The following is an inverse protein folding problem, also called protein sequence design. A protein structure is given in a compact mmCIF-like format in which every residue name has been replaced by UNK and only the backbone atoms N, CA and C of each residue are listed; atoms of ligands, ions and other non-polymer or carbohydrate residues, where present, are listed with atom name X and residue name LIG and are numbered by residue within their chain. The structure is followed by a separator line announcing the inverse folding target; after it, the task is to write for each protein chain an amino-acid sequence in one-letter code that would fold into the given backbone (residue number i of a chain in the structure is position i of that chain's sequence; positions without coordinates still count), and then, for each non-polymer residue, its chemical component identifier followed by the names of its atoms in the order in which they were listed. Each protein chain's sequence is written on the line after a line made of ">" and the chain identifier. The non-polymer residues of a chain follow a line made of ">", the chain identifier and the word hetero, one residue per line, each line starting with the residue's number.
data_IF_110354680205
#
_entry.id   IF_110354680205
#
_cell.length_a   1.000
_cell.length_b   1.000
_cell.length_c   1.000
_cell.angle_alpha   90.00
_cell.angle_beta   90.00
_cell.angle_gamma   90.00
#
_symmetry.space_group_name_H-M   'P 1'
#
loop_
_entity.id
_entity.type
_entity.pdbx_description
1 polymer ?
#
# COMPACT_ATOMS: atom_id res chain seq x y z
N UNK A 1 -13.12 14.37 1.51
CA UNK A 1 -13.60 14.36 0.04
C UNK A 1 -13.06 13.04 -0.53
N UNK A 2 -13.40 12.26 -0.97
CA UNK A 2 -12.73 11.40 -1.88
C UNK A 2 -12.54 11.83 -3.30
N UNK A 3 -11.40 12.97 -3.35
CA UNK A 3 -11.18 13.13 -4.63
C UNK A 3 -9.17 12.85 -4.86
N UNK A 4 -10.17 11.84 -6.15
CA UNK A 4 -8.92 10.95 -6.49
C UNK A 4 -7.95 11.31 -7.73
N UNK A 5 -8.34 12.92 -8.47
CA UNK A 5 -7.76 13.43 -9.12
C UNK A 5 -7.16 15.01 -9.27
N UNK A 6 -5.78 15.20 -9.18
CA UNK A 6 -5.81 16.77 -9.35
C UNK A 6 -6.88 18.05 -10.22
N UNK A 7 -7.23 16.98 -11.71
CA UNK A 7 -8.77 17.45 -12.64
C UNK A 7 -9.83 17.57 -11.50
N UNK A 8 -10.21 16.53 -10.80
CA UNK A 8 -11.51 16.72 -9.99
C UNK A 8 -10.83 18.04 -8.85
N UNK A 9 -9.71 18.21 -8.21
CA UNK A 9 -9.71 18.82 -7.21
C UNK A 9 -10.08 20.36 -7.59
N UNK A 10 -9.22 20.39 -8.75
CA UNK A 10 -9.48 22.16 -9.59
C UNK A 10 -11.16 22.34 -9.79
N UNK A 11 -11.89 21.17 -10.04
CA UNK A 11 -13.03 21.21 -10.48
C UNK A 11 -13.67 22.07 -9.13
N UNK A 12 -13.52 21.57 -8.01
CA UNK A 12 -14.04 21.94 -6.65
C UNK A 12 -13.67 23.29 -6.41
N UNK A 13 -12.24 23.28 -6.51
CA UNK A 13 -11.56 24.81 -5.80
C UNK A 13 -11.99 25.73 -7.06
N UNK A 14 -12.90 25.77 -8.15
CA UNK A 14 -13.16 26.44 -9.68
C UNK A 14 -14.80 26.75 -9.30
N UNK A 15 -15.39 25.56 -8.23
CA UNK A 15 -17.00 26.03 -8.05
C UNK A 15 -17.35 26.42 -6.40
N UNK A 16 -16.17 26.22 -5.83
CA UNK A 16 -16.45 26.22 -4.38
C UNK A 16 -15.56 27.09 -3.28
N UNK A 17 -15.72 28.71 -3.57
CA UNK A 17 -14.88 29.72 -3.37
C UNK A 17 -14.64 29.46 -1.67
N UNK A 18 -14.99 28.41 -0.40
CA UNK A 18 -14.95 28.13 0.74
C UNK A 18 -13.81 27.09 0.67
N UNK A 19 -14.24 26.31 -0.20
CA UNK A 19 -13.03 25.10 -0.24
C UNK A 19 -11.49 25.70 -0.58
N UNK A 20 -11.83 26.48 -1.68
CA UNK A 20 -10.65 27.43 -1.99
C UNK A 20 -9.85 28.60 -0.72
N UNK A 21 -10.73 28.64 -0.61
CA UNK A 21 -10.02 29.80 0.69
C UNK A 21 -9.67 28.71 2.11
N UNK A 22 -10.31 27.76 2.15
CA UNK A 22 -9.97 27.05 2.85
C UNK A 22 -8.50 26.33 2.51
N UNK A 23 -7.95 26.09 1.42
CA UNK A 23 -6.76 25.73 1.18
C UNK A 23 -5.97 26.86 0.66
N UNK A 24 -6.24 28.18 1.09
CA UNK A 24 -5.27 29.40 1.21
C UNK A 24 -4.94 30.07 -0.34
N UNK A 25 -5.97 29.33 -1.58
CA UNK A 25 -5.75 29.66 -3.03
C UNK A 25 -6.75 31.02 -2.97
N UNK A 26 -6.25 32.09 -3.21
CA UNK A 26 -6.86 33.34 -3.84
C UNK A 26 -7.54 33.26 -5.24
N UNK A 27 -6.89 32.45 -6.67
CA UNK A 27 -7.08 31.95 -7.31
C UNK A 27 -7.03 30.75 -7.78
N UNK A 28 -7.78 29.66 -8.75
CA UNK A 28 -7.70 28.99 -8.76
C UNK A 28 -6.66 27.92 -9.36
N UNK A 29 -5.51 27.04 -9.25
CA UNK A 29 -4.25 27.19 -9.33
C UNK A 29 -4.56 26.28 -10.66
N UNK A 30 -3.43 26.22 -11.77
CA UNK A 30 -3.22 25.28 -12.97
C UNK A 30 -2.96 24.11 -12.36
N UNK A 31 -3.49 22.69 -13.26
CA UNK A 31 -2.94 21.47 -12.80
C UNK A 31 -1.29 21.19 -12.90
N UNK A 32 -0.64 22.20 -13.85
CA UNK A 32 0.56 22.33 -13.76
C UNK A 32 1.77 22.72 -12.19
N UNK A 33 0.65 23.43 -11.48
CA UNK A 33 0.78 23.33 -10.35
C UNK A 33 1.51 22.86 -8.98
N UNK A 34 0.45 21.66 -9.60
CA UNK A 34 0.31 20.33 -8.90
C UNK A 34 1.44 19.70 -9.48
N UNK A 35 1.59 19.49 -10.66
CA UNK A 35 2.66 18.85 -10.93
C UNK A 35 4.07 18.93 -10.98
N UNK A 36 4.48 20.24 -10.50
CA UNK A 36 5.17 21.10 -10.71
C UNK A 36 5.64 20.97 -8.81
N UNK A 37 4.66 21.12 -7.72
CA UNK A 37 4.66 20.93 -6.29
C UNK A 37 5.78 19.89 -6.54
N UNK A 38 4.57 18.59 -6.92
CA UNK A 38 5.34 16.83 -6.58
C UNK A 38 6.30 16.73 -7.42
N UNK A 39 6.61 17.38 -8.09
CA UNK A 39 8.64 17.00 -9.01
C UNK A 39 9.50 17.87 -7.63
N UNK A 40 9.29 19.02 -7.31
CA UNK A 40 9.96 20.43 -6.66
C UNK A 40 9.88 19.35 -5.19
N UNK A 41 9.07 18.90 -4.40
CA UNK A 41 9.00 18.27 -3.30
C UNK A 41 9.23 16.63 -3.22
N UNK A 42 9.70 16.77 -4.08
CA UNK A 42 9.45 14.55 -4.13
C UNK A 42 10.13 14.34 -2.87
N UNK A 43 11.21 14.76 -2.53
CA UNK A 43 12.11 14.05 -1.34
C UNK A 43 11.72 14.67 0.13
N UNK A 44 10.78 15.96 -0.19
CA UNK A 44 10.24 16.26 1.15
C UNK A 44 8.91 15.66 1.45
N UNK A 45 8.14 14.93 0.19
CA UNK A 45 6.94 14.30 0.69
C UNK A 45 6.85 13.87 1.86
N UNK A 46 7.32 12.88 2.55
CA UNK A 46 7.40 11.89 3.55
C UNK A 46 7.78 13.01 4.37
N UNK A 47 8.73 13.58 4.48
CA UNK A 47 8.63 14.68 6.02
C UNK A 47 7.70 15.37 6.08
N UNK A 48 7.01 16.00 5.42
CA UNK A 48 5.82 16.63 5.18
C UNK A 48 4.66 15.72 5.93
N UNK A 49 4.26 14.72 5.25
CA UNK A 49 3.30 14.09 5.74
C UNK A 49 3.92 13.69 7.31
N UNK A 50 4.62 12.73 7.93
CA UNK A 50 5.12 12.97 9.04
C UNK A 50 4.98 14.23 9.58
N UNK A 51 5.38 15.27 9.20
CA UNK A 51 4.82 16.14 10.28
C UNK A 51 3.33 16.79 10.33
N UNK A 52 2.77 16.31 9.18
CA UNK A 52 1.15 16.56 9.44
C UNK A 52 0.78 15.66 10.41
N UNK A 53 1.47 14.04 10.58
CA UNK A 53 0.83 13.12 11.38
C UNK A 53 1.36 14.05 12.87
N UNK A 54 2.34 14.49 13.25
CA UNK A 54 2.52 14.96 14.82
C UNK A 54 1.83 16.12 14.87
N UNK A 55 1.24 17.07 14.04
CA UNK A 55 0.42 18.08 14.29
C UNK A 55 -1.23 18.01 14.72
N UNK A 56 -1.39 16.68 13.68
CA UNK A 56 -3.00 16.00 13.59
C UNK A 56 -3.22 15.26 15.02
N UNK A 57 -2.20 14.75 15.65
CA UNK A 57 -2.03 13.86 16.84
C UNK A 57 -3.00 14.71 17.99
N UNK A 58 -2.67 15.54 18.18
CA UNK A 58 -3.30 16.69 19.63
C UNK A 58 -5.06 16.54 19.59
N UNK A 59 -5.16 16.70 18.11
CA UNK A 59 -6.73 16.86 17.66
C UNK A 59 -7.29 15.27 17.42
N UNK A 60 -6.45 14.57 16.95
CA UNK A 60 -7.13 12.98 16.76
C UNK A 60 -7.68 13.01 18.42
N UNK A 61 -6.29 12.66 19.63
CA UNK A 61 -6.64 13.03 21.26
C UNK A 61 -7.78 13.50 21.46
N UNK A 62 -8.57 14.63 20.94
CA UNK A 62 -9.25 15.96 21.32
C UNK A 62 -10.17 15.25 21.12
N UNK A 63 -10.76 14.34 19.46
CA UNK A 63 -11.68 14.17 19.07
C UNK A 63 -12.30 12.55 19.54
N UNK A 64 -11.44 12.02 20.03
CA UNK A 64 -11.99 10.42 20.46
C UNK A 64 -10.73 9.74 21.13
N UNK A 65 -10.07 9.82 22.28
CA UNK A 65 -9.15 9.69 22.55
C UNK A 65 -8.71 7.84 22.89
N UNK A 66 -9.91 7.20 22.37
CA UNK A 66 -10.01 5.87 22.74
C UNK A 66 -9.84 5.35 20.94
N UNK A 67 -10.27 6.16 19.76
CA UNK A 67 -9.75 5.99 18.35
C UNK A 67 -8.40 6.34 18.21
N UNK A 68 -8.07 7.27 18.33
CA UNK A 68 -6.66 7.97 18.42
C UNK A 68 -5.85 6.67 18.21
N UNK A 69 -5.84 5.94 20.27
CA UNK A 69 -4.98 5.26 20.54
C UNK A 69 -5.23 3.71 19.87
N UNK A 70 -5.96 4.11 18.78
CA UNK A 70 -6.21 2.92 17.86
C UNK A 70 -5.14 2.56 17.10
N UNK A 71 -4.46 1.34 16.85
CA UNK A 71 -3.34 1.10 15.55
C UNK A 71 -4.20 0.46 14.18
N UNK A 72 -4.30 0.60 13.04
CA UNK A 72 -4.76 -0.27 12.50
C UNK A 72 -3.74 -0.41 11.48
N UNK A 73 -3.02 -1.84 11.24
CA UNK A 73 -2.76 -1.89 9.63
C UNK A 73 -3.45 -2.70 8.52
N UNK A 74 -2.36 -2.77 7.76
CA UNK A 74 -3.15 -3.55 6.66
C UNK A 74 -2.04 -2.72 5.47
N UNK A 75 -1.78 -3.87 4.25
CA UNK A 75 -1.13 -4.27 3.33
C UNK A 75 -1.70 -3.76 1.90
N UNK A 76 -1.62 -3.26 0.67
CA UNK A 76 -2.46 -2.85 -0.21
C UNK A 76 -1.27 -3.12 -1.20
N UNK A 77 -1.31 -2.49 -2.58
CA UNK A 77 -0.86 -2.25 -3.86
C UNK A 77 -1.41 -0.90 -4.14
N UNK A 78 -0.30 -0.26 -4.63
CA UNK A 78 -0.90 0.89 -6.25
C UNK A 78 -0.52 0.35 -7.21
N UNK A 79 -1.77 0.09 -8.14
CA UNK A 79 -1.45 -0.61 -9.48
C UNK A 79 -1.02 0.68 -10.04
N UNK A 80 0.47 0.24 -10.99
CA UNK A 80 1.43 0.90 -11.35
C UNK A 80 1.51 1.47 -13.58
N UNK A 81 1.73 2.33 -13.43
CA UNK A 81 1.47 2.46 -14.84
C UNK A 81 2.66 2.18 -15.74
N UNK A 82 2.35 0.68 -16.21
CA UNK A 82 3.11 0.06 -16.80
C UNK A 82 2.48 -0.73 -17.72
N UNK A 83 3.51 -1.00 -18.75
CA UNK A 83 2.90 -1.50 -20.00
C UNK A 83 2.36 -3.34 -19.34
N UNK A 84 2.68 -3.38 -18.62
CA UNK A 84 2.37 -5.00 -18.50
C UNK A 84 0.51 -4.99 -17.57
N UNK A 85 0.19 -3.90 -17.15
CA UNK A 85 -0.91 -3.47 -16.79
C UNK A 85 -1.78 -3.09 -17.83
N UNK A 86 -1.39 -3.10 -19.07
CA UNK A 86 -2.24 -2.73 -20.61
C UNK A 86 -2.87 -3.81 -20.60
N UNK A 87 -4.05 -3.16 -20.98
CA UNK A 87 -4.86 -4.54 -21.39
C UNK A 87 -4.73 -5.17 -23.02
N UNK A 88 -4.32 -4.60 -23.61
CA UNK A 88 -3.55 -5.04 -24.73
C UNK A 88 -2.48 -5.96 -24.86
N UNK A 89 -1.61 -5.79 -24.28
CA UNK A 89 -0.66 -6.53 -23.28
C UNK A 89 -1.21 -7.81 -23.10
N UNK A 90 -1.98 -7.76 -22.01
CA UNK A 90 -2.25 -9.13 -21.46
C UNK A 90 -3.29 -9.86 -22.55
N UNK A 91 -4.13 -9.05 -22.89
CA UNK A 91 -4.85 -9.57 -24.31
C UNK A 91 -4.64 -10.57 -25.62
N UNK A 92 -3.31 -10.21 -26.07
CA UNK A 92 -2.18 -10.46 -26.62
C UNK A 92 -2.13 -11.83 -26.52
N UNK A 93 -1.26 -12.42 -25.27
CA UNK A 93 -0.93 -13.06 -24.34
C UNK A 93 -2.13 -14.42 -24.24
N UNK A 94 -3.30 -13.71 -23.71
CA UNK A 94 -4.48 -14.67 -23.82
C UNK A 94 -4.81 -14.82 -25.32
N UNK A 95 -4.60 -14.67 -26.22
CA UNK A 95 -5.55 -14.99 -27.62
C UNK A 95 -4.09 -15.71 -28.17
N UNK A 96 -2.96 -15.87 -28.45
CA UNK A 96 -1.83 -16.60 -28.48
C UNK A 96 -2.08 -17.80 -27.45
N UNK A 97 -2.46 -18.06 -26.41
CA UNK A 97 -3.08 -19.19 -25.26
C UNK A 97 -4.37 -20.02 -25.61
N UNK A 98 -5.20 -18.78 -26.10
CA UNK A 98 -6.39 -19.74 -26.50
C UNK A 98 -6.70 -20.02 -27.99
N UNK A 99 -5.34 -19.96 -29.02
CA UNK A 99 -4.47 -20.50 -30.42
C UNK A 99 -4.03 -21.27 -29.57
N UNK A 100 -3.41 -21.71 -28.93
CA UNK A 100 -2.07 -23.01 -28.09
C UNK A 100 -3.28 -24.07 -27.79
N UNK A 101 -4.04 -23.80 -26.74
CA UNK A 101 -5.46 -24.39 -26.39
C UNK A 101 -5.59 -25.08 -27.63
N UNK A 102 -6.38 -24.87 -28.59
CA UNK A 102 -6.84 -25.20 -30.07
C UNK A 102 -6.07 -25.96 -30.84
N UNK A 103 -4.64 -25.73 -30.86
CA UNK A 103 -4.05 -26.55 -31.90
C UNK A 103 -3.19 -27.39 -31.52
N UNK A 104 -3.43 -27.47 -29.83
CA UNK A 104 -2.76 -28.78 -29.09
C UNK A 104 -4.32 -29.92 -28.50
N UNK A 105 -5.21 -29.33 -28.86
CA UNK A 105 -6.70 -29.67 -28.32
C UNK A 105 -6.61 -29.98 -27.16
N UNK A 106 -6.28 -29.41 -26.39
CA UNK A 106 -5.94 -28.96 -24.72
C UNK A 106 -7.90 -29.26 -24.49
N UNK A 107 -7.98 -30.14 -23.26
CA UNK A 107 -9.34 -30.34 -22.77
C UNK A 107 -9.37 -28.52 -22.03
N UNK A 108 -10.75 -29.15 -21.09
CA UNK A 108 -10.88 -27.49 -20.38
C UNK A 108 -10.09 -27.35 -18.87
N UNK A 109 -9.32 -27.90 -18.45
CA UNK A 109 -8.40 -27.65 -17.44
C UNK A 109 -7.42 -27.15 -18.05
N UNK A 110 -7.25 -27.13 -19.03
CA UNK A 110 -6.28 -26.08 -19.22
C UNK A 110 -7.01 -24.84 -19.53
N UNK A 111 -7.00 -23.64 -18.57
CA UNK A 111 -7.05 -22.30 -18.30
C UNK A 111 -6.36 -21.46 -18.82
N UNK A 112 -6.95 -20.54 -20.55
CA UNK A 112 -5.73 -19.66 -20.98
C UNK A 112 -5.12 -18.57 -20.36
N UNK A 113 -6.34 -18.08 -19.22
CA UNK A 113 -6.72 -16.80 -18.35
C UNK A 113 -5.49 -17.20 -17.25
N UNK A 114 -5.65 -18.22 -17.09
CA UNK A 114 -4.63 -18.69 -15.69
C UNK A 114 -3.26 -18.82 -16.22
N UNK A 115 -3.00 -19.34 -17.79
CA UNK A 115 -1.75 -19.84 -18.42
C UNK A 115 -1.01 -18.32 -17.95
N UNK A 116 -1.82 -17.39 -18.86
CA UNK A 116 -1.59 -15.77 -19.05
C UNK A 116 -0.72 -15.06 -18.15
N UNK A 117 -1.28 -14.98 -16.94
CA UNK A 117 -0.97 -14.47 -16.20
C UNK A 117 0.46 -15.22 -15.13
N UNK A 118 0.65 -16.76 -15.03
CA UNK A 118 1.52 -17.33 -14.84
C UNK A 118 3.00 -17.60 -15.84
N UNK A 119 2.42 -16.95 -16.70
CA UNK A 119 3.66 -16.78 -18.24
C UNK A 119 4.24 -15.09 -18.24
N UNK A 120 3.19 -14.61 -17.46
CA UNK A 120 4.05 -12.81 -17.27
C UNK A 120 5.04 -12.99 -16.17
N UNK A 121 5.63 -11.44 -16.61
CA UNK A 121 7.24 -11.60 -15.44
C UNK A 121 6.71 -11.80 -14.16
N UNK A 122 6.77 -11.92 -13.32
CA UNK A 122 6.64 -11.65 -11.74
C UNK A 122 6.44 -9.93 -11.09
N UNK A 123 8.12 -9.01 -12.02
CA UNK A 123 8.08 -8.04 -11.59
C UNK A 123 8.12 -7.05 -13.14
N UNK A 124 7.14 -5.86 -12.96
CA UNK A 124 7.16 -4.83 -14.31
C UNK A 124 8.96 -4.52 -14.86
N UNK A 125 9.18 -5.10 -16.59
CA UNK A 125 10.26 -4.61 -17.12
C UNK A 125 10.94 -2.96 -16.56
N UNK A 126 10.13 -2.02 -16.76
CA UNK A 126 10.72 -0.70 -16.02
C UNK A 126 11.03 -0.37 -15.35
N UNK A 127 10.64 -1.01 -13.48
CA UNK A 127 11.13 -1.12 -12.07
C UNK A 127 10.73 -2.50 -11.59
N UNK A 128 11.40 -3.09 -11.16
CA UNK A 128 11.58 -4.06 -10.27
C UNK A 128 11.39 -3.94 -8.85
N UNK A 129 10.79 -3.04 -8.54
CA UNK A 129 9.83 -2.81 -7.15
C UNK A 129 8.07 -2.81 -7.53
N UNK A 130 8.10 -2.92 -8.89
CA UNK A 130 6.31 -2.98 -9.39
C UNK A 130 6.51 -4.37 -9.51
N UNK A 131 5.27 -5.63 -8.60
CA UNK A 131 5.42 -7.21 -8.47
C UNK A 131 4.27 -7.11 -9.11
N UNK A 132 3.94 -8.09 -9.80
CA UNK A 132 2.56 -9.10 -9.64
C UNK A 132 1.69 -9.16 -8.56
N UNK A 133 0.87 -8.57 -8.66
CA UNK A 133 0.10 -8.43 -7.01
C UNK A 133 -1.83 -9.19 -7.54
N UNK A 134 -2.31 -9.72 -6.34
CA UNK A 134 -4.12 -9.40 -6.69
C UNK A 134 -4.63 -8.98 -6.01
N UNK A 135 -5.36 -7.74 -6.70
CA UNK A 135 -5.77 -6.77 -5.47
C UNK A 135 -7.15 -6.33 -6.49
N UNK A 136 -8.14 -5.94 -4.92
CA UNK A 136 -9.63 -5.87 -5.79
C UNK A 136 -10.40 -6.36 -6.68
N UNK A 137 -9.64 -8.19 -6.72
CA UNK A 137 -10.64 -9.25 -7.46
C UNK A 137 -9.75 -9.28 -8.52
N UNK A 138 -8.54 -8.70 -9.42
CA UNK A 138 -7.92 -8.98 -10.11
C UNK A 138 -6.19 -8.89 -10.24
N UNK A 139 -5.17 -9.59 -11.38
CA UNK A 139 -4.18 -9.37 -10.87
C UNK A 139 -3.90 -8.12 -11.77
N UNK A 140 -2.73 -7.31 -10.69
CA UNK A 140 -2.15 -6.03 -11.62
C UNK A 140 -0.76 -6.02 -11.13
N UNK A 141 0.09 -5.57 -12.17
CA UNK A 141 1.49 -5.07 -11.32
C UNK A 141 1.06 -3.31 -10.78
N UNK A 142 1.83 -3.61 -9.94
CA UNK A 142 1.48 -2.92 -8.12
C UNK A 142 3.04 -2.36 -7.73
N UNK A 143 3.15 -1.49 -6.89
CA UNK A 143 3.77 -1.14 -5.86
C UNK A 143 3.28 -1.78 -4.03
N UNK A 144 3.74 -2.51 -3.65
CA UNK A 144 3.38 -2.87 -2.50
C UNK A 144 3.67 -1.80 -1.37
N UNK A 145 2.66 -1.84 -0.15
CA UNK A 145 2.80 -0.95 0.65
C UNK A 145 2.31 -1.27 2.09
N UNK A 146 2.42 -0.95 3.35
CA UNK A 146 1.76 -1.10 4.33
C UNK A 146 1.18 -0.01 4.75
N UNK A 147 -0.34 0.25 5.39
CA UNK A 147 -0.70 1.55 5.97
C UNK A 147 -0.63 1.12 7.33
N UNK A 148 -0.77 2.14 7.85
CA UNK A 148 -1.18 2.85 9.63
C UNK A 148 -2.19 3.50 9.45
N UNK A 149 -3.41 3.14 9.95
CA UNK A 149 -4.35 4.03 10.46
C UNK A 149 -4.85 4.23 11.94
N UNK A 150 -5.20 5.27 12.71
CA UNK A 150 -5.78 5.45 13.25
C UNK A 150 -7.49 4.86 13.55
N UNK A 151 -8.10 4.37 14.35
CA UNK A 151 -9.54 3.94 14.50
C UNK A 151 -10.53 5.39 14.48
N UNK A 152 -10.12 6.17 14.14
CA UNK A 152 -10.62 7.58 13.55
C UNK A 152 -10.51 7.73 11.44
N UNK A 153 -10.16 6.23 10.99
CA UNK A 153 -9.74 6.12 9.80
C UNK A 153 -9.07 7.46 9.12
N UNK A 154 -8.33 7.75 10.12
CA UNK A 154 -7.04 8.60 9.86
C UNK A 154 -5.42 8.14 8.96
N UNK A 155 -5.20 8.16 8.02
CA UNK A 155 -3.95 7.82 7.76
C UNK A 155 -2.77 8.22 8.60
N UNK A 156 -1.58 7.70 9.07
CA UNK A 156 -0.51 8.14 10.07
C UNK A 156 0.43 7.46 9.81
N UNK A 157 0.77 6.52 8.93
CA UNK A 157 2.01 5.98 7.94
C UNK A 157 1.55 5.33 6.42
N UNK A 158 2.85 5.36 5.41
CA UNK A 158 2.48 4.57 4.48
C UNK A 158 3.45 4.06 4.23
N UNK A 159 4.46 2.88 4.06
CA UNK A 159 5.89 2.42 4.22
C UNK A 159 5.72 1.46 2.75
N UNK A 160 6.64 2.07 1.37
CA UNK A 160 6.71 0.98 0.24
C UNK A 160 7.72 -0.23 1.04
N UNK A 161 7.71 -1.56 0.15
CA UNK A 161 8.07 -2.74 0.75
C UNK A 161 9.15 -2.39 -0.62
N UNK A 162 9.70 -1.61 -0.76
CA UNK A 162 10.93 -1.15 -1.85
C UNK A 162 12.40 -1.69 -1.45
N UNK A 163 13.09 -2.01 -1.99
CA UNK A 163 14.87 -2.34 -1.80
C UNK A 163 14.90 -0.81 -0.61
N UNK A 164 15.09 0.23 -0.44
CA UNK A 164 15.63 0.61 0.74
C UNK A 164 15.00 0.16 1.44
N UNK A 165 13.61 -0.05 2.23
CA UNK A 165 13.05 -0.53 2.80
C UNK A 165 13.86 -1.85 3.14
N UNK A 166 13.86 -2.75 2.21
CA UNK A 166 14.62 -3.90 2.80
C UNK A 166 16.01 -4.00 3.11
N UNK A 167 16.81 -3.01 2.54
CA UNK A 167 18.50 -2.16 3.19
C UNK A 167 18.60 -1.86 4.65
N UNK A 168 16.78 -0.82 5.12
CA UNK A 168 16.77 -0.75 6.32
C UNK A 168 16.67 -1.72 7.22
N UNK A 169 16.01 -3.09 7.12
CA UNK A 169 15.63 -3.36 7.94
C UNK A 169 16.60 -5.11 7.19
N UNK A 170 17.64 -5.14 7.80
CA UNK A 170 18.26 -6.70 7.25
C UNK A 170 18.01 -7.98 7.81
N UNK A 171 17.40 -7.82 8.87
CA UNK A 171 17.04 -9.21 9.57
C UNK A 171 15.22 -9.73 9.03
N UNK A 172 15.07 -8.96 8.23
CA UNK A 172 13.53 -9.64 7.34
C UNK A 172 14.12 -10.53 6.61
N UNK A 173 14.00 -11.61 6.68
CA UNK A 173 13.93 -12.65 5.88
C UNK A 173 12.68 -12.61 4.83
N UNK A 174 13.23 -12.51 3.14
CA UNK A 174 12.37 -12.74 2.28
C UNK A 174 12.17 -14.75 1.82
N UNK A 175 11.46 -14.95 2.03
CA UNK A 175 10.95 -16.33 1.65
C UNK A 175 10.45 -16.44 0.10
N UNK A 176 10.42 -17.39 0.18
CA UNK A 176 9.90 -18.20 -1.65
C UNK A 176 8.44 -18.56 -0.45
N UNK A 177 7.36 -18.07 -1.00
CA UNK A 177 6.03 -18.58 -0.52
C UNK A 177 5.89 -20.50 -0.63
N UNK A 178 5.87 -21.05 -2.10
CA UNK A 178 6.13 -22.65 -2.81
C UNK A 178 7.63 -22.79 -2.86
N UNK A 179 7.59 -23.91 -2.72
CA UNK A 179 9.03 -24.53 -3.41
C UNK A 179 8.95 -24.83 -5.26
N UNK A 180 8.21 -23.61 -5.54
CA UNK A 180 8.49 -23.88 -7.40
C UNK A 180 9.80 -22.78 -7.23
N UNK A 181 10.62 -23.72 -8.49
CA UNK A 181 11.77 -22.99 -8.83
C UNK A 181 12.00 -21.57 -9.30
N UNK A 182 10.87 -21.28 -10.10
CA UNK A 182 10.06 -20.16 -10.87
C UNK A 182 9.43 -19.33 -10.06
N UNK A 183 9.60 -19.56 -8.98
CA UNK A 183 8.48 -18.70 -7.87
C UNK A 183 9.78 -17.49 -7.09
N UNK A 184 9.69 -16.37 -7.30
CA UNK A 184 10.30 -15.45 -7.23
C UNK A 184 10.24 -15.01 -5.26
N UNK A 185 11.22 -15.01 -4.38
CA UNK A 185 11.19 -14.30 -3.20
C UNK A 185 10.17 -13.40 -3.28
N UNK A 186 9.53 -13.24 -1.95
CA UNK A 186 8.49 -11.91 -1.68
C UNK A 186 8.22 -11.77 -0.24
N UNK A 187 8.29 -10.21 0.29
CA UNK A 187 8.02 -10.32 1.60
C UNK A 187 6.51 -10.26 1.92
N UNK A 188 6.49 -11.41 2.80
CA UNK A 188 5.15 -11.71 3.59
C UNK A 188 5.20 -10.58 4.99
N UNK A 189 3.39 -10.24 4.63
CA UNK A 189 3.13 -9.48 4.94
C UNK A 189 3.14 -9.59 6.38
N UNK A 190 3.27 -10.54 7.17
CA UNK A 190 3.52 -10.49 8.97
C UNK A 190 4.91 -10.11 8.75
N UNK A 191 5.75 -10.49 8.25
CA UNK A 191 6.97 -10.34 8.28
C UNK A 191 7.49 -8.39 8.24
N UNK A 192 6.78 -7.94 7.31
CA UNK A 192 6.73 -6.14 7.52
C UNK A 192 6.61 -5.96 8.39
N UNK A 193 5.49 -5.94 9.43
CA UNK A 193 4.23 -5.54 10.26
C UNK A 193 5.30 -4.96 11.29
N UNK A 194 6.19 -5.95 12.21
CA UNK A 194 6.53 -4.98 13.00
C UNK A 194 7.74 -4.14 13.06
N UNK A 195 8.83 -4.09 11.86
CA UNK A 195 9.27 -3.71 11.31
C UNK A 195 8.67 -1.72 10.84
N UNK A 196 7.71 -2.16 10.24
CA UNK A 196 7.05 -1.09 10.17
C UNK A 196 6.90 -0.27 11.65
N UNK A 197 5.87 -0.60 12.61
CA UNK A 197 5.29 -0.03 13.50
C UNK A 197 6.18 0.19 14.37
N UNK A 198 7.54 -0.08 14.55
CA UNK A 198 8.66 -0.23 14.98
C UNK A 198 9.00 1.62 14.75
N UNK A 199 9.25 1.21 13.27
CA UNK A 199 10.07 2.46 12.71
C UNK A 199 9.26 4.31 13.03
N UNK A 200 7.41 3.75 12.70
CA UNK A 200 6.42 4.24 13.03
C UNK A 200 6.65 4.84 14.83
N UNK A 201 6.38 3.94 15.26
CA UNK A 201 6.35 4.57 17.04
C UNK A 201 7.94 5.24 17.14
N UNK A 202 8.99 5.14 16.88
CA UNK A 202 9.69 5.64 17.16
C UNK A 202 10.47 7.02 16.32
N UNK A 203 9.33 7.39 15.45
CA UNK A 203 9.09 8.45 14.32
C UNK A 203 8.14 9.42 14.84
N UNK A 204 7.04 8.96 15.58
CA UNK A 204 6.22 9.42 16.20
C UNK A 204 5.76 9.57 17.62
N UNK A 205 6.69 9.75 18.63
CA UNK A 205 6.76 9.73 20.16
C UNK A 205 5.52 10.27 21.05
N UNK A 206 4.84 10.70 19.83
CA UNK A 206 3.49 11.45 20.66
C UNK A 206 2.26 10.54 20.61
N UNK A 207 2.60 9.58 20.00
CA UNK A 207 1.62 8.31 19.37
C UNK A 207 1.76 7.24 20.54
N UNK A 208 0.61 7.26 21.31
CA UNK A 208 0.46 6.29 22.53
C UNK A 208 -0.44 4.70 21.98
N UNK A 209 0.02 4.06 21.46
CA UNK A 209 -0.86 2.90 21.47
C UNK A 209 -1.15 1.85 22.07
N UNK A 210 -2.93 1.65 22.38
CA UNK A 210 -3.30 1.09 23.45
C UNK A 210 -3.88 -0.18 22.77
N UNK A 211 -4.14 -0.29 21.65
CA UNK A 211 -4.87 -1.34 20.90
C UNK A 211 -4.28 -1.34 19.55
N UNK A 212 -4.02 -3.00 18.70
CA UNK A 212 -3.96 -3.07 17.59
C UNK A 212 -4.98 -3.82 16.55
N UNK A 213 -5.08 -3.32 15.86
CA UNK A 213 -6.43 -4.23 14.44
C UNK A 213 -5.75 -4.67 13.33
N UNK A 214 -5.48 -5.85 12.66
CA UNK A 214 -4.90 -6.05 11.71
C UNK A 214 -5.69 -7.46 11.29
N UNK A 215 -5.82 -7.62 10.33
CA UNK A 215 -6.24 -9.25 9.46
C UNK A 215 -5.97 -10.52 9.94
N UNK A 216 -6.26 -11.43 9.75
CA UNK A 216 -5.97 -13.21 10.38
C UNK A 216 -4.77 -13.47 9.86
N UNK A 217 -4.36 -12.15 8.38
CA UNK A 217 -2.53 -12.84 8.25
C UNK A 217 -1.79 -12.27 9.34
N UNK A 218 -1.76 -11.77 10.44
CA UNK A 218 -0.91 -11.25 11.28
C UNK A 218 -1.26 -11.76 12.79
N UNK A 219 -2.31 -12.91 12.49
CA UNK A 219 -2.45 -13.86 13.71
C UNK A 219 -1.35 -14.89 13.99
N UNK A 220 -0.01 -14.11 14.43
CA UNK A 220 1.07 -15.05 14.39
C UNK A 220 1.28 -15.01 16.06
N UNK A 221 1.85 -16.32 16.83
CA UNK A 221 2.28 -16.36 17.95
C UNK A 221 3.61 -14.96 18.19
N UNK A 222 4.36 -15.22 17.13
CA UNK A 222 5.82 -14.00 17.05
C UNK A 222 5.64 -12.59 17.26
N UNK A 223 3.99 -12.28 15.97
CA UNK A 223 3.68 -10.70 16.49
C UNK A 223 2.88 -10.62 18.03
N UNK A 224 2.38 -11.44 18.76
CA UNK A 224 1.59 -11.82 20.15
C UNK A 224 3.05 -11.45 20.89
N UNK A 225 4.02 -11.94 20.96
CA UNK A 225 5.60 -11.86 21.45
C UNK A 225 5.69 -10.17 21.33
N UNK A 226 5.79 -10.22 20.34
CA UNK A 226 7.10 -8.80 20.01
C UNK A 226 5.93 -7.29 20.78
N UNK A 227 5.16 -7.93 20.13
CA UNK A 227 3.66 -6.95 21.32
C UNK A 227 3.66 -6.60 22.48
N UNK A 228 3.75 -7.76 23.33
CA UNK A 228 3.62 -7.45 24.55
C UNK A 228 4.99 -7.17 25.30
N UNK A 229 6.56 -7.29 24.45
CA UNK A 229 7.56 -7.23 24.85
C UNK A 229 8.09 -5.68 24.37
N UNK A 230 7.83 -5.35 23.21
CA UNK A 230 8.40 -4.52 22.45
C UNK A 230 7.48 -3.15 22.47
N UNK A 231 6.57 -3.19 21.93
CA UNK A 231 5.39 -2.22 21.99
C UNK A 231 4.47 -1.59 23.49
N UNK A 232 4.72 -3.00 24.30
CA UNK A 232 3.99 -2.62 25.66
C UNK A 232 2.38 -3.09 25.29
N UNK A 233 1.85 -2.98 24.14
CA UNK A 233 0.41 -3.16 23.82
C UNK A 233 -0.07 -4.31 24.93
N UNK A 234 -0.96 -4.02 25.49
CA UNK A 234 -2.16 -4.94 26.47
C UNK A 234 -3.18 -5.22 25.72
N UNK A 235 -3.65 -4.76 24.86
CA UNK A 235 -4.84 -5.40 24.23
C UNK A 235 -4.48 -5.63 22.37
N UNK A 236 -4.44 -6.82 21.75
CA UNK A 236 -4.53 -7.39 21.01
C UNK A 236 -5.93 -7.87 19.86
N UNK A 237 -6.50 -7.74 18.85
CA UNK A 237 -7.79 -7.51 18.41
C UNK A 237 -7.38 -7.90 16.97
N UNK A 238 -7.23 -8.90 16.53
CA UNK A 238 -7.53 -9.61 15.45
C UNK A 238 -9.10 -9.80 14.90
N UNK A 239 -9.38 -8.82 13.73
CA UNK A 239 -10.67 -9.00 13.01
C UNK A 239 -10.17 -10.38 12.34
N UNK A 240 -11.25 -11.59 12.52
CA UNK A 240 -11.57 -12.58 11.26
C UNK A 240 -12.30 -12.16 10.02
N UNK A 241 -12.04 -12.34 9.34
CA UNK A 241 -12.89 -12.18 7.31
C UNK A 241 -14.06 -13.39 7.79
#
# INVERSE_FOLDING_TARGET
>A
FSIPTDMLLIVFLKYSQELRGFCGFDVVPDVSKFTRFKQDFLMDLQSMFDHMVDMTEPICQKLDPHLAAMTIFDTSGIEAWVTENNPKYTNRIIKQLKAFKKSHNLDDSYDPYKAAYGSMPTHAASNQAIQQMYINGHFCYAYKFGIVTNGLGIVRDVTFYNKEFLKAHPDIVVEKKSDSPDEDKSLADSKALLPVLVDFFQKHPLIAPKTFLGDAAFDTIEIYKAFSVKLDLKKHLFLST
#
